data_IF_812817966089
#
_entry.id   IF_812817966089
#
_cell.length_a   1.000
_cell.length_b   1.000
_cell.length_c   1.000
_cell.angle_alpha   90.00
_cell.angle_beta   90.00
_cell.angle_gamma   90.00
#
_symmetry.space_group_name_H-M   'P 1'
#
loop_
_entity.id
_entity.type
_entity.pdbx_description
1 polymer ?
#
# COMPACT_ATOMS: atom_id res chain seq x y z
N UNK A 1 27.58 6.22 -38.03
CA UNK A 1 27.46 6.91 -36.60
C UNK A 1 25.95 6.67 -36.17
N UNK A 2 25.73 5.67 -35.13
CA UNK A 2 23.83 5.24 -35.15
C UNK A 2 23.65 6.68 -33.67
N UNK A 3 23.09 7.14 -33.69
CA UNK A 3 23.02 7.87 -32.32
C UNK A 3 22.06 7.28 -31.24
N UNK A 4 22.61 7.18 -30.14
CA UNK A 4 22.00 6.38 -28.92
C UNK A 4 21.29 7.59 -28.38
N UNK A 5 19.92 7.53 -28.71
CA UNK A 5 19.09 8.03 -28.16
C UNK A 5 19.10 7.36 -26.54
N UNK A 6 19.80 7.61 -25.31
CA UNK A 6 19.32 7.55 -24.28
C UNK A 6 18.30 8.42 -23.88
N UNK A 7 17.04 7.58 -23.33
CA UNK A 7 15.82 8.41 -22.77
C UNK A 7 16.41 8.53 -21.17
N UNK A 8 17.31 9.62 -21.03
CA UNK A 8 17.62 9.76 -19.55
C UNK A 8 16.65 10.31 -19.26
N UNK A 9 15.36 10.81 -18.84
CA UNK A 9 14.88 11.62 -17.91
C UNK A 9 15.73 12.64 -16.86
N UNK A 10 15.40 14.26 -16.98
CA UNK A 10 16.35 15.14 -16.23
C UNK A 10 16.17 15.07 -15.06
N UNK A 11 17.08 14.73 -14.34
CA UNK A 11 17.34 14.86 -12.86
C UNK A 11 16.23 15.77 -11.99
N UNK A 12 16.71 17.33 -12.62
CA UNK A 12 16.06 18.07 -12.39
C UNK A 12 14.32 18.08 -12.65
N UNK A 13 13.64 17.44 -13.46
CA UNK A 13 11.92 17.27 -13.38
C UNK A 13 12.02 16.66 -12.45
N UNK A 14 12.73 15.77 -12.34
CA UNK A 14 12.13 14.64 -10.97
C UNK A 14 12.11 15.01 -9.39
N UNK A 15 12.55 16.37 -9.71
CA UNK A 15 12.89 17.80 -8.54
C UNK A 15 11.63 18.07 -7.37
N UNK A 16 11.02 18.36 -8.70
CA UNK A 16 9.50 19.34 -8.32
C UNK A 16 8.37 18.73 -7.69
N UNK A 17 8.32 16.82 -8.32
CA UNK A 17 7.26 16.21 -7.09
C UNK A 17 7.74 15.63 -5.71
N UNK A 18 9.05 16.20 -5.06
CA UNK A 18 9.83 15.65 -4.08
C UNK A 18 9.71 14.28 -3.61
N UNK A 19 10.17 13.87 -2.57
CA UNK A 19 10.65 12.24 -2.62
C UNK A 19 9.69 11.90 -2.59
N UNK A 20 9.53 10.54 -2.64
CA UNK A 20 8.72 9.32 -2.47
C UNK A 20 9.28 8.40 -1.63
N UNK A 21 8.71 7.63 -0.94
CA UNK A 21 9.55 6.81 0.52
C UNK A 21 8.91 5.42 -0.37
N UNK A 22 9.63 4.41 0.44
CA UNK A 22 9.11 2.49 0.25
C UNK A 22 8.37 2.51 1.04
N UNK A 23 7.32 2.02 0.86
CA UNK A 23 6.15 1.63 1.67
C UNK A 23 6.34 -0.37 1.79
N UNK A 24 5.65 -0.64 2.98
CA UNK A 24 5.50 -2.20 3.38
C UNK A 24 4.60 -2.70 2.30
N UNK A 25 4.84 -3.75 1.80
CA UNK A 25 4.24 -4.71 1.01
C UNK A 25 2.93 -5.37 2.26
N UNK A 26 2.21 -4.78 2.82
CA UNK A 26 1.67 -5.41 3.76
C UNK A 26 -0.31 -4.65 3.39
N UNK A 27 -1.48 -5.58 3.94
CA UNK A 27 -2.68 -5.43 4.24
C UNK A 27 -2.82 -4.08 5.04
N UNK A 28 -2.38 -3.82 5.88
CA UNK A 28 -2.32 -3.00 6.92
C UNK A 28 -1.73 -1.68 6.12
N UNK A 29 -0.95 -1.69 5.48
CA UNK A 29 -0.61 0.06 4.79
C UNK A 29 -0.90 0.01 4.22
N UNK A 30 -1.72 -1.01 3.29
CA UNK A 30 -2.43 -0.23 2.00
C UNK A 30 -3.73 -0.32 2.72
N UNK A 31 -3.98 -0.55 3.18
CA UNK A 31 -5.63 -0.34 3.90
C UNK A 31 -5.85 0.56 4.31
N UNK A 32 -4.72 1.49 5.08
CA UNK A 32 -4.72 2.77 5.45
C UNK A 32 -4.22 3.69 4.09
N UNK A 33 -3.55 3.46 3.06
CA UNK A 33 -3.95 4.53 1.93
C UNK A 33 -4.82 4.76 1.42
N UNK A 34 -5.67 3.40 1.06
CA UNK A 34 -7.24 3.44 0.32
C UNK A 34 -8.09 4.63 1.17
N UNK A 35 -7.68 4.46 3.00
CA UNK A 35 -8.77 5.41 3.63
C UNK A 35 -7.75 6.70 3.64
N UNK A 36 -6.57 7.03 3.58
CA UNK A 36 -5.88 8.44 3.33
C UNK A 36 -6.09 8.76 2.22
N UNK A 37 -6.57 8.33 1.61
CA UNK A 37 -6.83 8.75 -0.12
C UNK A 37 -8.44 9.30 0.00
N UNK A 38 -9.32 9.27 0.88
CA UNK A 38 -10.30 8.77 0.79
C UNK A 38 -11.57 8.06 -0.12
N UNK A 39 -10.69 6.70 -0.52
CA UNK A 39 -11.39 5.56 -0.79
C UNK A 39 -12.33 5.14 0.21
N UNK A 40 -13.86 5.12 -0.17
CA UNK A 40 -14.70 4.05 0.72
C UNK A 40 -15.50 2.75 0.75
N UNK A 41 -15.65 1.73 1.01
CA UNK A 41 -16.12 0.49 0.68
C UNK A 41 -15.19 -0.57 0.07
N UNK A 42 -13.85 -0.34 0.02
CA UNK A 42 -12.97 -1.45 -0.47
C UNK A 42 -11.89 -1.39 0.92
N UNK A 43 -11.39 -2.62 0.64
CA UNK A 43 -10.84 -3.47 2.06
C UNK A 43 -9.30 -4.47 0.81
N UNK A 44 -8.56 -4.50 1.79
CA UNK A 44 -7.27 -4.97 1.30
C UNK A 44 -6.95 -6.10 1.78
N UNK A 45 -7.13 -7.94 1.16
CA UNK A 45 -7.04 -8.94 1.82
C UNK A 45 -5.48 -9.20 1.39
N UNK A 46 -4.68 -9.99 2.21
CA UNK A 46 -3.35 -10.98 1.60
C UNK A 46 -4.30 -12.17 1.07
N UNK A 47 -3.78 -12.70 -0.15
CA UNK A 47 -3.74 -13.89 -0.44
C UNK A 47 -2.39 -14.94 -0.47
N UNK A 48 -2.96 -15.69 0.75
CA UNK A 48 -1.87 -16.87 0.82
C UNK A 48 -1.77 -18.03 -0.15
N UNK A 49 -2.80 -18.42 -1.06
CA UNK A 49 -2.58 -19.42 -1.87
C UNK A 49 -3.34 -18.65 -2.84
N UNK A 50 -2.78 -19.86 -4.22
CA UNK A 50 -3.59 -19.89 -5.84
C UNK A 50 -4.56 -20.75 -5.61
N UNK A 51 -4.67 -21.66 -4.42
CA UNK A 51 -5.60 -23.45 -4.26
C UNK A 51 -6.94 -22.49 -4.92
N UNK A 52 -7.45 -23.67 -5.52
CA UNK A 52 -9.18 -23.58 -5.73
C UNK A 52 -9.66 -22.89 -4.43
N UNK A 53 -9.79 -23.69 -3.87
CA UNK A 53 -10.37 -23.44 -2.48
C UNK A 53 -10.56 -21.93 -1.47
N UNK A 54 -9.37 -21.28 -1.83
CA UNK A 54 -9.01 -19.83 -2.05
C UNK A 54 -9.81 -19.11 -2.89
N UNK A 55 -9.46 -19.44 -3.60
CA UNK A 55 -10.17 -18.64 -5.02
C UNK A 55 -11.70 -18.64 -4.89
N UNK A 56 -12.35 -20.19 -4.64
CA UNK A 56 -13.75 -19.91 -4.24
C UNK A 56 -14.19 -19.53 -2.84
N UNK A 57 -13.44 -18.49 -1.96
CA UNK A 57 -13.44 -17.94 -1.43
C UNK A 57 -13.98 -16.51 -2.18
N UNK A 58 -13.27 -16.13 -2.21
CA UNK A 58 -12.73 -14.86 -3.32
C UNK A 58 -14.19 -14.58 -4.06
N UNK A 59 -15.12 -15.65 -4.85
CA UNK A 59 -16.00 -15.44 -5.72
C UNK A 59 -17.17 -15.16 -5.16
N UNK A 60 -16.98 -14.97 -4.24
CA UNK A 60 -18.27 -14.99 -2.77
C UNK A 60 -18.26 -13.31 -2.94
N UNK A 61 -17.41 -13.33 -2.69
CA UNK A 61 -16.66 -11.80 -2.58
C UNK A 61 -16.84 -10.59 -3.68
N UNK A 62 -16.88 -9.42 -3.54
CA UNK A 62 -16.75 -8.40 -4.69
C UNK A 62 -15.48 -8.06 -4.74
N UNK A 63 -14.45 -9.01 -5.73
CA UNK A 63 -12.93 -8.06 -5.86
C UNK A 63 -13.38 -7.27 -6.91
N UNK A 64 -12.19 -6.25 -6.69
CA UNK A 64 -12.00 -5.33 -7.66
C UNK A 64 -10.71 -5.25 -8.47
N UNK A 65 -9.83 -5.85 -8.01
CA UNK A 65 -8.63 -5.75 -8.83
C UNK A 65 -7.77 -7.19 -7.61
N UNK A 66 -6.37 -7.39 -8.16
CA UNK A 66 -5.43 -7.69 -7.39
C UNK A 66 -3.72 -6.83 -7.82
N UNK A 67 -3.40 -6.63 -6.58
CA UNK A 67 -1.97 -6.46 -6.44
C UNK A 67 -0.91 -6.82 -6.32
N UNK A 68 0.13 -7.49 -7.02
CA UNK A 68 0.80 -8.63 -7.08
C UNK A 68 2.43 -7.66 -6.90
N UNK A 69 3.06 -8.22 -5.77
CA UNK A 69 4.23 -7.72 -5.93
C UNK A 69 5.16 -9.26 -6.50
N UNK A 70 6.41 -8.41 -6.75
CA UNK A 70 7.62 -9.65 -7.97
C UNK A 70 8.88 -9.05 -7.81
N UNK A 71 9.73 -9.93 -7.79
CA UNK A 71 11.17 -9.17 -7.97
C UNK A 71 11.35 -8.49 -9.31
N UNK A 72 11.78 -8.16 -9.98
CA UNK A 72 12.00 -7.43 -11.11
C UNK A 72 12.93 -8.47 -11.29
N UNK A 73 12.56 -9.05 -12.78
CA UNK A 73 13.51 -9.71 -13.98
C UNK A 73 14.11 -8.60 -14.61
N UNK A 74 14.68 -7.42 -14.56
CA UNK A 74 15.56 -6.88 -15.29
C UNK A 74 15.30 -6.89 -16.98
N UNK A 75 14.31 -6.25 -17.36
CA UNK A 75 14.50 -6.35 -18.86
C UNK A 75 14.47 -7.60 -19.57
N UNK A 76 13.92 -9.14 -18.65
CA UNK A 76 13.81 -10.17 -19.13
C UNK A 76 12.53 -10.76 -19.56
N UNK A 77 11.52 -9.67 -19.38
CA UNK A 77 10.17 -9.96 -19.76
C UNK A 77 10.13 -10.04 -21.53
N UNK A 78 10.22 -11.06 -22.23
CA UNK A 78 10.10 -10.84 -23.27
C UNK A 78 8.71 -10.43 -23.67
N UNK A 79 8.75 -9.57 -24.40
CA UNK A 79 7.51 -9.22 -25.26
C UNK A 79 6.29 -10.24 -25.46
N UNK A 80 5.16 -10.45 -24.68
CA UNK A 80 4.40 -11.15 -24.66
C UNK A 80 3.73 -10.17 -25.80
N UNK A 81 3.68 -10.98 -27.18
CA UNK A 81 3.16 -10.40 -28.24
C UNK A 81 1.45 -9.95 -27.76
N UNK A 82 1.33 -8.50 -27.92
CA UNK A 82 -0.05 -8.90 -27.29
C UNK A 82 -0.67 -9.16 -28.60
N UNK A 83 -2.03 -9.62 -28.01
CA UNK A 83 -2.65 -10.71 -29.50
C UNK A 83 -2.80 -9.27 -30.26
N UNK A 84 -2.38 -9.39 -31.68
CA UNK A 84 -1.90 -8.32 -32.24
C UNK A 84 -3.44 -7.57 -33.25
N UNK A 85 -4.31 -6.97 -32.05
CA UNK A 85 -5.20 -6.13 -32.61
C UNK A 85 -5.05 -4.68 -31.82
N UNK A 86 -5.47 -3.64 -32.83
CA UNK A 86 -5.72 -2.39 -31.92
C UNK A 86 -6.71 -2.50 -30.66
N UNK A 87 -6.43 -3.20 -29.54
CA UNK A 87 -7.09 -2.98 -28.51
C UNK A 87 -7.81 -1.75 -28.06
N UNK A 88 -9.17 -1.50 -27.94
CA UNK A 88 -9.72 0.21 -27.75
C UNK A 88 -9.44 -0.06 -25.57
N UNK A 89 -8.36 0.75 -25.87
CA UNK A 89 -8.22 1.61 -24.36
C UNK A 89 -8.36 2.08 -23.69
N UNK A 90 -9.04 2.82 -24.47
CA UNK A 90 -9.76 4.58 -24.38
C UNK A 90 -10.35 4.27 -22.53
N UNK A 91 -10.83 3.32 -22.18
CA UNK A 91 -11.79 3.08 -21.01
C UNK A 91 -10.74 2.50 -19.87
N UNK A 92 -9.84 2.29 -19.62
CA UNK A 92 -8.48 1.48 -19.31
C UNK A 92 -8.02 3.06 -18.53
N UNK A 93 -8.10 3.19 -17.33
CA UNK A 93 -7.00 4.18 -17.02
C UNK A 93 -5.90 3.32 -16.61
N UNK A 94 -4.61 3.66 -17.10
CA UNK A 94 -3.08 3.39 -16.99
C UNK A 94 -2.20 4.16 -16.98
N UNK A 95 -1.47 4.21 -16.17
CA UNK A 95 -0.25 4.98 -16.02
C UNK A 95 1.04 4.33 -15.87
N UNK A 96 2.16 5.18 -16.23
CA UNK A 96 3.74 4.67 -16.81
C UNK A 96 4.08 5.11 -15.38
N UNK A 97 5.17 4.17 -14.88
CA UNK A 97 5.85 4.51 -13.43
C UNK A 97 6.59 5.64 -14.00
N UNK A 98 6.93 6.52 -13.11
CA UNK A 98 8.07 7.75 -12.97
C UNK A 98 9.22 8.05 -12.05
N UNK A 99 8.45 7.31 -10.77
CA UNK A 99 8.97 7.25 -9.71
C UNK A 99 8.83 5.86 -9.20
N UNK A 100 10.07 5.16 -8.76
CA UNK A 100 9.92 3.60 -8.42
C UNK A 100 9.20 3.07 -7.04
N UNK A 101 10.16 3.97 -5.97
CA UNK A 101 9.01 4.13 -4.95
C UNK A 101 7.19 4.29 -4.54
N UNK A 102 7.23 4.78 -5.74
CA UNK A 102 5.75 5.11 -6.12
C UNK A 102 4.82 4.05 -6.08
N UNK A 103 5.63 3.20 -6.83
CA UNK A 103 5.18 2.08 -7.29
C UNK A 103 3.77 0.76 -6.68
N UNK A 104 3.88 1.27 -5.43
CA UNK A 104 2.83 0.71 -4.55
C UNK A 104 1.48 1.52 -4.91
N UNK A 105 1.65 2.65 -4.39
CA UNK A 105 0.39 3.81 -4.34
C UNK A 105 -0.13 3.48 -6.26
N UNK A 106 1.31 3.68 -6.92
CA UNK A 106 0.75 3.48 -8.09
C UNK A 106 -0.13 2.31 -9.05
N UNK A 107 0.09 0.86 -8.75
CA UNK A 107 -0.51 -0.44 -8.54
C UNK A 107 -2.01 -0.23 -7.27
N UNK A 108 -2.11 0.42 -6.51
CA UNK A 108 -3.59 0.49 -5.88
C UNK A 108 -4.64 1.38 -6.93
N UNK A 109 -3.75 2.59 -7.44
CA UNK A 109 -4.98 3.55 -8.08
C UNK A 109 -5.18 3.26 -9.61
N UNK A 110 -4.24 2.13 -10.00
CA UNK A 110 -4.29 1.41 -11.13
C UNK A 110 -5.46 0.53 -11.00
N UNK A 111 -6.25 -0.08 -9.26
CA UNK A 111 -7.59 -0.68 -9.07
C UNK A 111 -8.50 -0.14 -8.92
N UNK A 112 -8.31 1.00 -8.10
CA UNK A 112 -9.28 2.09 -7.62
C UNK A 112 -10.00 3.08 -8.77
N UNK A 113 -9.15 3.17 -9.69
CA UNK A 113 -9.09 4.37 -10.81
C UNK A 113 -10.24 3.49 -12.01
N UNK A 114 -9.95 2.42 -11.90
CA UNK A 114 -10.65 1.55 -12.74
C UNK A 114 -11.63 0.88 -12.37
N UNK A 115 -12.29 0.96 -11.21
CA UNK A 115 -13.62 0.53 -10.56
C UNK A 115 -14.70 1.60 -10.51
N UNK A 116 -15.80 1.26 -11.51
CA UNK A 116 -16.79 2.15 -11.86
C UNK A 116 -17.75 2.21 -10.69
N UNK A 117 -17.79 0.99 -9.60
CA UNK A 117 -18.98 0.61 -8.23
C UNK A 117 -18.02 1.52 -7.02
N UNK A 118 -17.04 1.59 -7.24
CA UNK A 118 -16.24 1.89 -5.77
C UNK A 118 -16.40 3.42 -5.77
N UNK A 119 -16.66 3.68 -4.56
CA UNK A 119 -16.38 5.14 -3.46
C UNK A 119 -15.24 5.87 -3.77
N UNK A 120 -14.57 6.35 -4.69
CA UNK A 120 -12.74 6.83 -4.69
C UNK A 120 -12.98 7.66 -4.00
N UNK A 121 -14.29 8.72 -3.42
CA UNK A 121 -13.87 9.84 -3.19
C UNK A 121 -13.56 11.34 -3.84
N UNK A 122 -14.07 12.66 -3.42
CA UNK A 122 -13.65 13.41 -4.19
C UNK A 122 -12.19 13.90 -4.85
N UNK A 123 -11.12 13.81 -4.14
CA UNK A 123 -10.06 14.24 -4.44
C UNK A 123 -9.45 13.07 -5.48
N UNK A 124 -9.45 11.67 -5.41
CA UNK A 124 -9.22 10.97 -6.71
C UNK A 124 -10.62 11.46 -7.95
N UNK A 125 -11.51 11.49 -7.75
CA UNK A 125 -12.64 11.67 -8.92
C UNK A 125 -12.29 13.32 -9.47
N UNK A 126 -11.65 13.81 -8.99
CA UNK A 126 -11.12 15.22 -9.62
C UNK A 126 -9.65 14.75 -10.33
N UNK A 127 -8.82 14.26 -9.64
CA UNK A 127 -7.39 13.85 -10.26
C UNK A 127 -8.07 12.64 -10.97
N UNK A 128 -8.91 11.90 -11.49
CA UNK A 128 -9.15 10.86 -12.50
C UNK A 128 -9.60 11.65 -13.65
N UNK A 129 -10.62 12.70 -13.45
CA UNK A 129 -11.09 13.67 -14.57
C UNK A 129 -9.99 14.56 -15.11
N UNK A 130 -9.11 15.17 -13.96
CA UNK A 130 -8.08 16.21 -14.46
C UNK A 130 -7.17 15.23 -15.51
N UNK A 131 -6.61 13.73 -15.50
CA UNK A 131 -6.20 13.21 -16.11
C UNK A 131 -5.91 12.15 -16.83
N UNK A 132 -7.69 12.24 -17.02
CA UNK A 132 -8.38 11.54 -18.28
C UNK A 132 -8.14 11.62 -19.74
N UNK A 133 -7.43 12.59 -20.44
CA UNK A 133 -7.26 12.96 -21.61
C UNK A 133 -5.82 12.39 -21.93
N UNK A 134 -5.00 12.35 -20.72
CA UNK A 134 -3.38 12.42 -20.83
C UNK A 134 -3.12 11.36 -21.15
N UNK A 135 -1.90 11.29 -21.65
CA UNK A 135 -1.51 10.02 -22.43
C UNK A 135 -0.37 9.32 -20.81
N UNK A 136 -0.12 8.01 -21.05
CA UNK A 136 -0.06 7.12 -19.76
C UNK A 136 1.07 7.76 -19.01
N UNK A 137 2.62 8.50 -19.75
CA UNK A 137 3.39 8.86 -19.08
C UNK A 137 2.97 10.08 -18.40
N UNK A 138 2.40 11.22 -18.88
CA UNK A 138 1.75 12.18 -18.45
C UNK A 138 0.99 11.76 -17.39
N UNK A 139 0.09 10.66 -17.19
CA UNK A 139 -0.76 10.49 -16.36
C UNK A 139 0.43 10.24 -14.97
N UNK A 140 1.04 9.02 -15.29
CA UNK A 140 2.37 8.86 -14.60
C UNK A 140 2.96 10.05 -13.64
N UNK A 141 3.31 11.13 -13.92
CA UNK A 141 3.80 12.45 -13.95
C UNK A 141 3.12 13.46 -12.96
N UNK A 142 1.34 13.75 -13.45
CA UNK A 142 0.87 13.73 -12.78
C UNK A 142 0.68 12.70 -11.49
N UNK A 143 0.40 12.03 -11.65
CA UNK A 143 0.26 11.29 -9.60
C UNK A 143 1.56 11.47 -9.32
N UNK A 144 2.89 11.53 -9.76
CA UNK A 144 3.84 11.67 -8.69
C UNK A 144 4.21 13.17 -8.50
N UNK A 145 3.18 14.52 -8.97
CA UNK A 145 3.37 15.44 -8.11
C UNK A 145 1.90 15.99 -8.06
N UNK A 146 1.16 15.30 -7.27
CA UNK A 146 -0.01 15.31 -6.55
C UNK A 146 0.80 15.17 -4.91
N UNK A 147 0.34 16.45 -4.91
CA UNK A 147 1.03 16.42 -3.00
C UNK A 147 0.13 15.58 -2.29
N UNK A 148 -0.74 15.78 -2.44
CA UNK A 148 -1.88 14.87 -1.72
C UNK A 148 -1.72 13.44 -1.67
N UNK A 149 -1.47 13.08 -2.53
CA UNK A 149 -1.05 11.19 -2.89
C UNK A 149 0.27 10.98 -2.01
N UNK A 150 1.64 11.98 -2.27
CA UNK A 150 2.63 11.60 -1.71
C UNK A 150 2.67 12.10 -0.23
N UNK A 151 1.54 12.79 -0.14
CA UNK A 151 2.31 13.23 1.61
C UNK A 151 0.85 11.84 2.34
N UNK A 152 -0.11 11.33 1.53
CA UNK A 152 -0.83 10.13 2.08
C UNK A 152 0.61 9.12 2.17
N UNK A 153 1.16 9.17 0.95
CA UNK A 153 2.03 7.64 1.17
C UNK A 153 3.21 7.60 2.24
N UNK A 154 4.20 9.01 1.92
CA UNK A 154 5.03 9.36 2.51
C UNK A 154 4.22 9.22 4.41
N UNK A 155 3.56 9.55 4.79
CA UNK A 155 2.90 9.35 6.29
C UNK A 155 2.65 8.11 6.58
N UNK A 156 3.08 6.96 5.78
CA UNK A 156 2.78 5.56 6.29
C UNK A 156 3.67 4.83 6.22
N UNK A 157 4.85 5.59 5.71
CA UNK A 157 6.55 4.83 6.13
C UNK A 157 6.63 5.18 7.23
N UNK A 158 6.21 6.08 8.54
CA UNK A 158 6.14 5.47 9.33
C UNK A 158 7.70 5.66 10.35
N UNK A 159 8.04 7.10 10.66
CA UNK A 159 9.40 7.49 11.22
C UNK A 159 10.80 6.62 10.87
N UNK A 160 11.21 6.02 9.82
CA UNK A 160 12.15 5.55 9.55
C UNK A 160 13.04 6.58 9.12
N UNK A 161 12.61 7.52 8.27
CA UNK A 161 13.19 8.26 7.55
C UNK A 161 13.21 10.02 7.89
N UNK A 162 12.68 9.99 8.91
CA UNK A 162 13.53 11.75 9.95
C UNK A 162 14.93 11.17 10.78
N UNK A 163 15.84 10.52 10.19
CA UNK A 163 16.97 9.66 10.10
C UNK A 163 17.62 9.02 9.16
N UNK A 164 18.87 10.08 8.73
CA UNK A 164 20.06 9.28 7.51
C UNK A 164 20.05 7.59 7.77
N UNK A 165 19.18 6.96 6.92
CA UNK A 165 18.87 5.71 6.35
C UNK A 165 19.96 4.62 7.08
N UNK A 166 19.28 4.06 7.87
CA UNK A 166 20.06 2.64 7.90
C UNK A 166 18.55 1.38 6.65
N UNK A 167 19.26 0.69 6.00
CA UNK A 167 18.34 0.42 5.40
C UNK A 167 17.45 -0.72 5.79
N UNK A 168 16.51 -1.90 6.07
CA UNK A 168 15.91 -2.62 6.83
C UNK A 168 16.89 -4.02 6.19
N UNK A 169 17.25 -4.56 7.04
CA UNK A 169 18.44 -5.87 7.04
C UNK A 169 17.32 -7.13 7.20
N UNK A 170 16.27 -6.86 8.16
CA UNK A 170 15.69 -8.04 8.63
C UNK A 170 14.96 -8.99 7.73
N UNK A 171 14.57 -8.84 6.89
CA UNK A 171 14.26 -9.85 5.49
C UNK A 171 14.92 -10.60 4.71
N UNK A 172 16.60 -10.23 4.67
CA UNK A 172 17.88 -10.71 3.93
C UNK A 172 18.38 -11.79 4.81
N UNK A 173 18.78 -11.35 5.87
CA UNK A 173 19.53 -12.51 6.27
C UNK A 173 19.27 -13.65 7.10
N UNK A 174 18.90 -14.74 6.32
CA UNK A 174 18.82 -15.99 6.47
C UNK A 174 19.85 -16.93 5.51
N UNK A 175 20.39 -16.48 4.38
CA UNK A 175 21.26 -17.18 3.78
C UNK A 175 22.70 -16.00 3.15
N UNK A 176 23.41 -16.72 4.50
CA UNK A 176 25.29 -16.14 4.12
C UNK A 176 25.65 -16.31 3.11
N UNK A 177 25.69 -15.00 2.08
CA UNK A 177 26.44 -14.93 1.05
C UNK A 177 26.46 -13.80 0.54
N UNK A 178 26.68 -12.49 0.54
CA UNK A 178 26.76 -11.64 -0.28
C UNK A 178 27.87 -11.46 -1.12
N UNK A 179 27.71 -11.84 -2.46
CA UNK A 179 27.91 -11.84 -3.71
C UNK A 179 28.38 -10.62 -3.93
N UNK A 180 29.27 -9.97 -4.36
CA UNK A 180 29.19 -7.77 -4.88
C UNK A 180 28.74 -8.11 -6.27
N UNK A 181 28.08 -8.82 -6.99
CA UNK A 181 27.07 -9.21 -8.34
C UNK A 181 25.71 -8.86 -8.13
N UNK A 182 25.15 -9.01 -6.85
CA UNK A 182 23.62 -8.98 -6.58
C UNK A 182 23.12 -7.86 -6.63
N UNK A 183 23.49 -6.68 -7.08
CA UNK A 183 23.27 -4.98 -7.35
C UNK A 183 22.05 -4.23 -7.87
N UNK A 184 20.96 -5.74 -7.56
CA UNK A 184 19.21 -4.96 -8.69
C UNK A 184 18.19 -6.51 -8.07
N UNK A 185 18.17 -6.20 -6.90
CA UNK A 185 17.23 -6.99 -6.17
C UNK A 185 15.96 -5.91 -5.96
N UNK A 186 15.33 -4.87 -6.99
CA UNK A 186 13.77 -4.33 -7.37
C UNK A 186 12.86 -5.06 -7.06
N UNK A 187 11.81 -4.88 -5.79
CA UNK A 187 10.76 -5.23 -6.31
C UNK A 187 9.72 -4.59 -6.92
N UNK A 188 8.68 -4.66 -7.60
CA UNK A 188 8.30 -4.17 -8.66
C UNK A 188 6.44 -4.87 -8.42
N UNK A 189 5.65 -3.55 -8.61
CA UNK A 189 3.85 -3.77 -8.08
C UNK A 189 3.29 -4.18 -9.56
N UNK A 190 2.70 -5.39 -10.21
CA UNK A 190 1.59 -5.42 -11.33
C UNK A 190 0.16 -5.30 -10.24
N UNK A 191 -0.73 -4.89 -11.74
CA UNK A 191 -2.01 -4.63 -11.02
C UNK A 191 -3.02 -5.61 -11.96
N UNK A 192 -4.01 -6.45 -11.46
CA UNK A 192 -4.99 -6.94 -12.40
C UNK A 192 -6.89 -6.71 -12.12
N UNK A 193 -6.90 -6.83 -13.23
CA UNK A 193 -8.75 -5.79 -13.15
C UNK A 193 -9.27 -6.70 -14.12
N UNK A 194 -10.34 -7.06 -13.64
CA UNK A 194 -11.66 -7.09 -14.75
C UNK A 194 -12.23 -5.86 -15.48
N UNK A 195 -12.04 -5.63 -16.51
CA UNK A 195 -12.53 -4.75 -17.47
C UNK A 195 -12.74 -5.23 -18.48
N UNK A 196 -14.17 -4.62 -19.45
CA UNK A 196 -14.79 -5.06 -20.98
C UNK A 196 -14.43 -6.10 -20.98
N UNK A 197 -15.06 -6.96 -20.31
CA UNK A 197 -14.81 -8.85 -20.81
C UNK A 197 -13.46 -9.37 -20.87
N UNK A 198 -12.69 -8.49 -20.58
CA UNK A 198 -11.14 -9.14 -20.24
C UNK A 198 -10.50 -9.13 -18.99
N UNK A 199 -9.36 -9.59 -18.54
CA UNK A 199 -8.25 -9.34 -17.85
C UNK A 199 -7.33 -8.90 -17.95
N UNK A 200 -6.86 -7.58 -17.52
CA UNK A 200 -6.19 -6.35 -18.01
C UNK A 200 -5.09 -6.92 -16.56
N UNK A 201 -3.55 -6.79 -16.99
CA UNK A 201 -2.32 -6.71 -16.81
C UNK A 201 -1.98 -4.99 -16.81
N UNK A 202 -1.80 -4.27 -15.75
CA UNK A 202 -1.72 -2.79 -15.38
C UNK A 202 -0.16 -2.55 -14.85
N UNK A 203 1.09 -2.92 -15.23
CA UNK A 203 2.12 -3.09 -15.26
C UNK A 203 3.08 -1.36 -15.68
N UNK A 204 3.09 -0.56 -14.60
CA UNK A 204 3.32 0.27 -14.85
C UNK A 204 5.30 0.42 -15.92
N UNK A 205 5.88 -0.46 -15.83
CA UNK A 205 7.03 -0.27 -16.29
C UNK A 205 6.89 -0.65 -18.05
N UNK A 206 5.38 -1.33 -18.33
CA UNK A 206 5.29 -1.39 -19.77
C UNK A 206 4.51 -0.09 -20.88
N UNK A 207 4.82 0.05 -21.40
CA UNK A 207 4.38 0.81 -22.56
C UNK A 207 2.81 1.52 -22.23
N UNK A 208 2.24 -0.11 -22.39
CA UNK A 208 0.66 0.28 -22.73
C UNK A 208 0.36 -1.15 -21.77
N UNK A 209 -1.32 -1.41 -21.09
CA UNK A 209 -1.95 -1.85 -20.25
C UNK A 209 -2.42 -3.03 -21.15
N UNK A 210 -1.60 -4.70 -20.92
CA UNK A 210 -1.54 -5.65 -21.39
C UNK A 210 -2.91 -6.40 -21.19
N UNK A 211 -4.19 -6.59 -22.39
CA UNK A 211 -5.10 -7.11 -22.15
C UNK A 211 -4.72 -8.83 -22.31
N UNK A 212 -4.99 -9.46 -21.41
CA UNK A 212 -4.66 -10.86 -21.31
C UNK A 212 -5.86 -11.79 -21.69
N UNK A 213 -6.87 -12.70 -21.13
CA UNK A 213 -7.68 -13.48 -22.15
C UNK A 213 -8.67 -12.86 -21.18
N UNK A 214 -10.42 -13.02 -22.74
CA UNK A 214 -11.25 -13.13 -22.31
C UNK A 214 -11.92 -13.98 -21.11
N UNK A 215 -13.05 -13.00 -20.53
CA UNK A 215 -13.70 -13.34 -19.06
C UNK A 215 -15.10 -12.73 -18.89
N UNK A 216 -15.85 -13.67 -18.16
CA UNK A 216 -17.08 -13.01 -17.75
C UNK A 216 -16.69 -12.44 -16.10
N UNK A 217 -17.49 -11.71 -15.13
CA UNK A 217 -18.04 -11.64 -14.06
C UNK A 217 -17.42 -12.90 -13.20
N UNK A 218 -18.30 -14.17 -13.28
CA UNK A 218 -17.99 -15.46 -12.61
C UNK A 218 -16.50 -16.28 -12.86
N UNK A 219 -15.87 -15.71 -14.31
CA UNK A 219 -14.91 -16.74 -14.46
C UNK A 219 -13.40 -15.69 -14.37
N UNK A 220 -13.35 -14.60 -14.74
CA UNK A 220 -12.57 -13.74 -14.67
C UNK A 220 -11.32 -14.04 -13.22
N UNK A 221 -11.67 -14.18 -12.15
CA UNK A 221 -10.91 -14.91 -10.62
C UNK A 221 -10.08 -16.55 -11.00
N UNK A 222 -10.56 -17.29 -12.07
CA UNK A 222 -10.31 -18.22 -12.66
C UNK A 222 -9.16 -17.73 -13.25
N UNK A 223 -8.93 -17.11 -14.65
CA UNK A 223 -8.70 -16.39 -15.44
C UNK A 223 -6.89 -15.71 -14.76
N UNK A 224 -7.32 -15.02 -13.81
CA UNK A 224 -6.23 -13.95 -13.20
C UNK A 224 -5.15 -15.17 -12.27
N UNK A 225 -6.06 -16.25 -12.11
CA UNK A 225 -5.47 -17.12 -11.16
C UNK A 225 -4.42 -18.01 -11.74
N UNK A 226 -4.75 -18.31 -12.90
CA UNK A 226 -4.07 -19.13 -14.03
C UNK A 226 -2.77 -18.50 -14.62
N UNK A 227 -3.04 -16.68 -14.81
CA UNK A 227 -2.06 -16.05 -14.99
C UNK A 227 -0.71 -15.81 -13.97
N UNK A 228 -1.64 -15.41 -13.05
CA UNK A 228 -1.07 -15.47 -11.73
C UNK A 228 0.14 -16.83 -11.35
N UNK A 229 -0.54 -18.22 -11.20
CA UNK A 229 0.08 -19.28 -11.53
C UNK A 229 1.46 -19.70 -12.71
N UNK A 230 0.51 -19.11 -13.87
CA UNK A 230 1.88 -18.77 -15.01
C UNK A 230 2.71 -18.24 -14.63
N UNK A 231 2.67 -16.79 -14.48
CA UNK A 231 4.02 -15.96 -13.96
C UNK A 231 4.97 -16.66 -12.57
N UNK A 232 4.46 -16.90 -11.13
CA UNK A 232 5.40 -17.76 -10.85
C UNK A 232 5.76 -18.62 -11.23
N UNK A 233 5.58 -19.53 -11.65
CA UNK A 233 6.46 -20.61 -12.54
C UNK A 233 7.54 -20.17 -13.33
N UNK A 234 7.34 -18.87 -13.68
CA UNK A 234 8.90 -18.37 -14.52
C UNK A 234 10.16 -17.78 -13.41
N UNK A 235 9.69 -18.11 -12.55
CA UNK A 235 10.79 -17.41 -11.29
C UNK A 235 11.54 -19.03 -10.75
N UNK A 236 11.27 -20.06 -11.02
CA UNK A 236 11.50 -21.24 -10.49
C UNK A 236 11.23 -21.71 -8.90
N UNK A 237 11.14 -22.62 -8.76
CA UNK A 237 10.96 -23.04 -7.31
C UNK A 237 11.26 -22.63 -5.96
N UNK A 238 12.90 -21.98 -6.10
CA UNK A 238 13.62 -21.63 -4.78
C UNK A 238 13.98 -19.98 -5.11
N UNK A 239 13.61 -18.77 -5.95
CA UNK A 239 13.35 -17.90 -5.83
C UNK A 239 12.27 -16.93 -5.70
N UNK A 240 10.71 -17.67 -5.48
CA UNK A 240 9.87 -16.80 -6.04
C UNK A 240 9.24 -15.62 -4.20
N UNK A 241 10.27 -14.90 -3.76
CA UNK A 241 9.38 -13.75 -2.88
C UNK A 241 8.16 -12.70 -3.86
N UNK A 242 7.65 -13.43 -3.29
CA UNK A 242 5.63 -13.09 -3.79
C UNK A 242 4.89 -12.38 -2.42
N UNK A 243 4.24 -10.94 -2.93
CA UNK A 243 3.28 -10.84 -2.32
C UNK A 243 1.98 -10.62 -3.24
N UNK A 244 0.80 -11.34 -2.92
CA UNK A 244 -0.84 -11.14 -3.23
C UNK A 244 -1.43 -10.27 -2.76
N UNK A 245 -2.07 -9.07 -2.88
CA UNK A 245 -3.65 -8.68 -1.76
C UNK A 245 -4.34 -8.61 -3.11
N UNK A 246 -5.56 -8.73 -2.52
CA UNK A 246 -7.35 -8.76 -3.40
C UNK A 246 -7.67 -7.25 -2.36
N UNK A 247 -7.95 -6.46 -3.94
CA UNK A 247 -8.66 -5.21 -3.19
C UNK A 247 -10.40 -5.90 -3.38
N UNK A 248 -10.80 -5.82 -2.70
CA UNK A 248 -12.17 -6.19 -2.54
C UNK A 248 -13.25 -5.39 -1.61
N UNK A 249 -14.51 -5.08 -1.76
CA UNK A 249 -15.44 -4.50 -1.17
C UNK A 249 -15.26 -5.23 0.40
N UNK A 250 -15.14 -3.65 1.61
CA UNK A 250 -15.55 -3.53 2.58
C UNK A 250 -16.09 -5.18 3.15
N UNK A 251 -15.60 -6.14 3.65
CA UNK A 251 -16.74 -6.93 4.73
C UNK A 251 -17.72 -6.20 5.23
N UNK A 252 -17.01 -5.44 6.67
CA UNK A 252 -18.01 -4.96 7.47
C UNK A 252 -19.18 -4.14 6.35
N UNK A 253 -18.80 -3.61 5.34
CA UNK A 253 -20.39 -3.03 4.99
C UNK A 253 -20.97 -4.28 4.49
N UNK A 254 -20.57 -5.13 3.79
CA UNK A 254 -21.17 -6.38 3.20
C UNK A 254 -22.01 -7.39 4.33
N UNK A 255 -21.53 -7.23 5.20
CA UNK A 255 -22.45 -7.83 6.70
C UNK A 255 -22.87 -7.14 7.45
N UNK A 256 -23.15 -5.76 7.49
CA UNK A 256 -24.05 -4.51 7.79
C UNK A 256 -25.15 -4.72 6.42
N UNK A 257 -24.99 -4.76 5.73
CA UNK A 257 -26.26 -4.11 4.52
C UNK A 257 -26.90 -5.95 4.41
N UNK A 258 -26.54 -7.07 4.98
CA UNK A 258 -26.91 -8.22 5.28
C UNK A 258 -27.98 -7.93 6.38
N UNK A 259 -27.41 -7.96 7.40
CA UNK A 259 -27.90 -7.36 8.41
C UNK A 259 -28.96 -6.82 8.61
N UNK A 260 -29.14 -5.76 8.00
CA UNK A 260 -30.14 -4.35 7.32
C UNK A 260 -31.73 -5.20 6.90
N UNK A 261 -30.71 -6.01 5.79
CA UNK A 261 -32.31 -6.62 4.67
C UNK A 261 -32.71 -7.82 5.97
N UNK A 262 -31.87 -8.41 6.88
CA UNK A 262 -32.48 -9.30 7.63
C UNK A 262 -33.55 -8.61 8.96
N UNK A 263 -33.10 -7.62 9.44
CA UNK A 263 -33.74 -6.80 10.38
C UNK A 263 -35.33 -6.42 9.55
N UNK A 264 -35.33 -6.00 8.31
CA UNK A 264 -36.69 -5.20 7.74
C UNK A 264 -37.35 -6.45 7.07
N UNK A 265 -36.78 -7.88 7.18
CA UNK A 265 -37.89 -9.00 6.74
C UNK A 265 -38.15 -9.68 8.55
N UNK A 266 -37.61 -9.62 9.39
CA UNK A 266 -37.87 -9.95 10.65
C UNK A 266 -39.36 -8.90 11.15
N UNK A 267 -38.98 -7.71 10.94
CA UNK A 267 -39.73 -6.84 11.41
C UNK A 267 -41.23 -6.84 10.24
N UNK A 268 -40.98 -7.09 9.21
CA UNK A 268 -42.58 -7.32 8.32
C UNK A 268 -42.80 -8.73 8.80
N UNK A 269 -42.25 -10.01 9.19
CA UNK A 269 -42.84 -11.02 9.19
C UNK A 269 -43.49 -10.89 10.37
N UNK A 270 -43.07 -9.65 12.00
CA UNK A 270 -43.39 -9.66 13.26
C UNK A 270 -44.87 -9.03 12.88
N UNK A 271 -44.95 -7.92 11.78
CA UNK A 271 -45.79 -7.19 11.61
C UNK A 271 -47.15 -8.21 10.87
N UNK A 272 -46.79 -9.34 9.91
CA UNK A 272 -48.03 -10.30 9.53
C UNK A 272 -48.31 -10.91 10.63
N UNK A 273 -47.67 -11.71 11.63
CA UNK A 273 -47.95 -12.28 12.82
C UNK A 273 -48.81 -11.68 14.03
N UNK A 274 -48.91 -10.27 14.25
CA UNK A 274 -49.80 -9.39 14.97
C UNK A 274 -51.20 -9.14 13.68
N UNK A 275 -50.79 -8.95 12.49
CA UNK A 275 -51.94 -8.61 12.22
C UNK A 275 -52.93 -10.14 11.54
N UNK A 276 -52.67 -10.89 11.67
CA UNK A 276 -53.06 -12.10 12.15
C UNK A 276 -54.19 -12.80 12.62
N UNK A 277 -52.94 -12.38 13.79
CA UNK A 277 -53.31 -12.59 15.99
C UNK A 277 -54.53 -11.55 15.65
N UNK A 278 -54.61 -9.98 15.49
CA UNK A 278 -55.51 -9.43 15.15
C UNK A 278 -56.90 -9.70 14.53
N UNK A 279 -56.74 -9.82 13.27
CA UNK A 279 -57.75 -10.30 12.81
C UNK A 279 -58.71 -12.03 13.58
N UNK A 280 -57.33 -12.72 13.83
CA UNK A 280 -58.20 -13.90 14.79
C UNK A 280 -58.79 -13.55 15.97
N UNK A 281 -58.28 -12.52 16.45
CA UNK A 281 -59.21 -12.38 17.95
C UNK A 281 -60.75 -11.41 17.55
N UNK A 282 -60.96 -10.75 16.47
CA UNK A 282 -62.10 -10.15 15.78
C UNK A 282 -62.75 -10.95 15.54
N UNK A 283 -62.47 -12.86 14.57
CA UNK A 283 -62.89 -13.44 14.55
C UNK A 283 -63.47 -14.43 15.37
N UNK A 284 -62.50 -14.30 16.42
CA UNK A 284 -62.87 -15.28 17.47
C UNK A 284 -64.38 -13.84 18.87
N UNK A 285 -64.03 -12.65 18.69
CA UNK A 285 -65.62 -11.82 18.91
C UNK A 285 -66.88 -12.57 18.25
N UNK A 286 -66.14 -13.03 16.96
CA UNK A 286 -67.68 -13.11 15.96
C UNK A 286 -67.63 -15.06 16.77
N UNK A 287 -67.11 -15.24 16.75
CA UNK A 287 -67.71 -17.38 16.64
C UNK A 287 -68.13 -17.06 18.35
N UNK A 288 -68.26 -16.05 18.99
CA UNK A 288 -69.35 -16.43 19.81
C UNK A 288 -70.49 -16.94 18.97
N UNK A 289 -70.84 -16.90 17.95
CA UNK A 289 -71.93 -17.62 17.22
C UNK A 289 -71.46 -18.86 16.51
N UNK A 290 -70.58 -19.73 17.16
CA UNK A 290 -70.44 -21.21 16.96
C UNK A 290 -70.04 -21.62 15.59
N UNK A 291 -69.08 -20.72 15.07
CA UNK A 291 -68.09 -21.78 14.21
C UNK A 291 -66.76 -22.37 14.63
N UNK A 292 -66.15 -23.45 13.51
CA UNK A 292 -64.70 -23.90 13.76
C UNK A 292 -63.43 -22.95 14.16
N UNK A 293 -62.55 -23.37 15.07
CA UNK A 293 -61.32 -22.84 15.26
C UNK A 293 -60.43 -23.51 14.25
N UNK A 294 -59.15 -22.29 13.92
CA UNK A 294 -58.37 -22.74 13.09
C UNK A 294 -56.81 -21.91 13.71
N UNK A 295 -55.91 -22.40 14.10
CA UNK A 295 -54.78 -22.52 14.82
C UNK A 295 -54.55 -21.63 14.06
N UNK A 296 -53.12 -20.80 15.09
CA UNK A 296 -52.29 -20.01 14.32
C UNK A 296 -51.12 -21.16 13.88
N UNK A 297 -50.69 -20.77 12.54
CA UNK A 297 -49.74 -21.55 11.68
C UNK A 297 -48.51 -21.42 12.29
N UNK A 298 -48.43 -22.66 12.81
CA UNK A 298 -46.51 -22.97 13.64
C UNK A 298 -45.52 -22.59 12.46
N UNK A 299 -45.95 -22.34 10.98
CA UNK A 299 -44.94 -22.01 10.02
C UNK A 299 -44.52 -20.44 10.34
N UNK A 300 -45.30 -19.70 11.08
CA UNK A 300 -45.10 -17.75 10.80
C UNK A 300 -44.34 -17.99 12.02
N UNK A 301 -44.32 -19.07 12.99
CA UNK A 301 -43.16 -18.87 14.17
C UNK A 301 -42.26 -19.51 13.66
N UNK A 302 -41.97 -20.43 13.08
CA UNK A 302 -40.60 -20.80 12.56
C UNK A 302 -39.88 -20.02 11.80
N UNK A 303 -41.01 -18.95 10.85
CA UNK A 303 -40.10 -18.44 10.07
C UNK A 303 -39.24 -17.21 10.91
N UNK A 304 -40.09 -16.91 11.94
CA UNK A 304 -39.31 -15.44 12.12
C UNK A 304 -38.38 -16.20 13.37
N UNK A 305 -38.45 -17.12 13.68
CA UNK A 305 -36.98 -18.00 14.50
C UNK A 305 -36.37 -18.36 13.87
N UNK A 306 -36.28 -18.61 12.47
CA UNK A 306 -35.69 -19.10 11.38
C UNK A 306 -34.63 -17.58 11.31
N UNK A 307 -35.71 -16.56 10.71
CA UNK A 307 -34.11 -15.19 10.52
C UNK A 307 -34.07 -14.42 11.78
N UNK A 308 -34.27 -14.47 13.29
CA UNK A 308 -33.63 -14.21 14.18
C UNK A 308 -32.31 -14.42 14.55
N UNK A 309 -32.87 -16.36 14.37
CA UNK A 309 -31.20 -17.40 14.12
C UNK A 309 -30.41 -16.82 13.21
N UNK A 310 -30.32 -16.20 12.12
CA UNK A 310 -29.46 -16.17 11.07
C UNK A 310 -28.96 -14.43 11.24
N UNK A 311 -29.87 -13.54 11.92
CA UNK A 311 -29.09 -12.36 12.63
C UNK A 311 -28.26 -12.66 13.61
N UNK A 312 -28.23 -13.71 14.33
CA UNK A 312 -27.42 -13.42 15.54
C UNK A 312 -26.37 -14.14 15.40
N UNK A 313 -26.46 -15.25 14.12
CA UNK A 313 -25.11 -15.94 13.89
C UNK A 313 -24.37 -14.48 12.69
N UNK A 314 -25.33 -13.40 11.88
CA UNK A 314 -24.42 -12.73 11.27
C UNK A 314 -23.64 -11.58 12.41
N UNK A 315 -24.75 -11.45 13.49
CA UNK A 315 -23.91 -10.41 14.41
C UNK A 315 -22.66 -10.46 14.96
N UNK A 316 -22.86 -12.23 15.54
CA UNK A 316 -21.78 -12.68 15.76
C UNK A 316 -20.90 -12.96 14.83
N UNK A 317 -20.77 -13.25 13.73
CA UNK A 317 -19.56 -13.15 12.40
C UNK A 317 -19.53 -11.49 12.49
N UNK A 318 -20.01 -10.07 12.49
CA UNK A 318 -19.50 -9.33 12.68
C UNK A 318 -18.60 -8.70 13.26
N UNK A 319 -18.73 -9.37 14.75
CA UNK A 319 -17.72 -9.08 15.94
C UNK A 319 -16.69 -9.97 15.71
N UNK A 320 -17.00 -11.55 15.33
CA UNK A 320 -15.27 -11.89 14.84
C UNK A 320 -14.80 -11.39 13.74
N UNK A 321 -15.22 -10.93 12.44
CA UNK A 321 -14.36 -9.88 11.68
C UNK A 321 -13.36 -8.40 12.11
N UNK A 322 -14.67 -7.98 12.88
CA UNK A 322 -13.75 -7.05 13.42
C UNK A 322 -13.01 -6.97 14.34
N UNK A 323 -12.98 -8.11 15.14
CA UNK A 323 -11.86 -8.34 15.60
C UNK A 323 -10.65 -9.03 14.69
N UNK A 324 -10.67 -9.70 13.96
CA UNK A 324 -10.12 -10.15 12.75
C UNK A 324 -8.91 -8.98 12.82
N UNK A 325 -9.86 -7.73 12.30
CA UNK A 325 -9.37 -6.49 11.69
C UNK A 325 -8.52 -5.98 13.00
N UNK A 326 -8.86 -6.00 14.37
CA UNK A 326 -8.37 -5.60 15.30
C UNK A 326 -6.84 -5.63 15.48
N UNK A 327 -7.03 -7.60 15.22
CA UNK A 327 -5.75 -8.28 15.88
C UNK A 327 -4.70 -8.05 14.66
N UNK A 328 -4.81 -7.91 13.24
CA UNK A 328 -4.21 -7.55 12.06
C UNK A 328 -3.72 -6.44 12.01
N UNK A 329 -4.56 -5.46 12.24
CA UNK A 329 -3.93 -3.89 13.04
C UNK A 329 -2.64 -4.45 14.10
N UNK A 330 -3.26 -4.36 15.28
CA UNK A 330 -2.42 -4.68 16.24
C UNK A 330 -0.81 -5.39 16.22
N UNK A 331 -0.99 -6.71 15.70
CA UNK A 331 0.55 -7.58 15.42
C UNK A 331 1.27 -6.99 14.34
N UNK A 332 0.97 -5.55 13.32
CA UNK A 332 1.37 -4.56 12.52
C UNK A 332 2.02 -3.53 13.43
N UNK A 333 1.16 -2.95 14.33
CA UNK A 333 1.90 -2.24 15.29
C UNK A 333 2.77 -2.62 16.04
N UNK A 334 2.50 -3.88 16.68
CA UNK A 334 3.07 -4.92 17.41
C UNK A 334 4.66 -5.05 16.66
N UNK A 335 4.54 -5.14 15.57
CA UNK A 335 6.26 -5.86 14.73
C UNK A 335 6.68 -4.20 14.62
N UNK A 336 6.17 -3.41 14.35
CA UNK A 336 6.79 -1.75 14.16
C UNK A 336 7.43 -1.86 15.48
N UNK A 337 6.24 -1.32 16.64
CA UNK A 337 7.34 -1.53 17.86
C UNK A 337 8.22 -2.03 18.71
N UNK A 338 8.31 -3.60 17.99
CA UNK A 338 9.65 -4.15 18.17
C UNK A 338 10.53 -4.08 17.59
N UNK A 339 10.78 -3.74 16.44
CA UNK A 339 11.84 -3.46 15.11
C UNK A 339 12.14 -2.23 16.23
N UNK A 340 11.44 -1.26 16.45
CA UNK A 340 11.48 0.39 16.27
C UNK A 340 12.82 0.16 18.10
N UNK A 341 11.95 -0.88 18.78
CA UNK A 341 13.06 -1.51 19.82
C UNK A 341 14.51 -1.90 19.46
N UNK A 342 14.25 -2.80 18.87
CA UNK A 342 15.41 -3.65 18.64
C UNK A 342 16.72 -2.22 17.29
N UNK A 343 15.93 -1.36 17.05
CA UNK A 343 16.99 -0.54 16.41
C UNK A 343 17.46 0.80 17.70
N UNK A 344 17.05 0.91 18.11
CA UNK A 344 17.00 2.02 19.79
C UNK A 344 18.31 1.30 20.19
N UNK A 345 18.05 -0.05 20.70
CA UNK A 345 19.56 -0.68 21.05
C UNK A 345 20.40 -1.03 20.35
N UNK A 346 20.05 -1.11 18.82
CA UNK A 346 21.32 -1.18 18.03
C UNK A 346 22.24 0.09 17.74
N UNK A 347 21.41 0.84 18.14
CA UNK A 347 21.91 2.67 18.06
C UNK A 347 22.78 2.76 19.30
N UNK A 348 22.00 1.90 20.13
CA UNK A 348 22.86 2.43 21.73
C UNK A 348 23.68 1.83 22.00
N UNK A 349 23.81 0.35 21.07
CA UNK A 349 25.32 -0.18 21.16
C UNK A 349 26.24 0.00 20.48
N UNK A 350 25.71 1.09 18.98
CA UNK A 350 27.18 1.58 18.67
C UNK A 350 27.43 2.81 19.17
N UNK A 351 26.91 3.41 20.20
CA UNK A 351 27.32 4.62 20.46
C UNK A 351 28.16 4.39 22.01
N UNK A 352 27.53 2.68 22.50
CA UNK A 352 28.92 2.62 23.85
C UNK A 352 29.62 1.89 23.44
N UNK A 353 29.93 1.76 22.15
CA UNK A 353 31.17 0.35 21.93
C UNK A 353 32.19 2.19 21.55
N UNK A 354 31.40 3.41 20.81
CA UNK A 354 32.59 4.32 20.22
C UNK A 354 32.66 4.78 21.62
N UNK A 355 32.38 5.29 22.33
CA UNK A 355 32.44 5.97 23.83
C UNK A 355 33.31 5.00 24.15
N UNK A 356 33.40 3.60 24.48
CA UNK A 356 34.40 3.09 25.21
C UNK A 356 35.53 2.85 23.85
N UNK A 357 35.79 3.01 23.02
CA UNK A 357 36.98 3.07 22.23
C UNK A 357 37.29 4.49 22.29
N UNK A 358 36.78 5.59 22.22
CA UNK A 358 37.44 7.16 22.70
C UNK A 358 37.82 7.29 23.80
N UNK A 359 37.47 6.54 25.47
CA UNK A 359 37.80 6.36 26.20
C UNK A 359 38.68 5.67 26.74
N UNK A 360 39.29 4.39 25.83
CA UNK A 360 40.49 3.56 25.59
C UNK A 360 41.57 4.51 25.28
N UNK A 361 41.51 4.60 24.07
CA UNK A 361 42.34 6.02 23.49
C UNK A 361 42.82 7.05 24.37
N UNK A 362 41.85 7.70 24.84
CA UNK A 362 42.28 8.59 25.89
C UNK A 362 42.92 8.81 26.99
N UNK A 363 43.01 7.04 27.45
CA UNK A 363 43.72 6.28 28.55
C UNK A 363 44.94 6.15 27.98
N UNK A 364 45.30 5.90 26.57
CA UNK A 364 46.33 5.24 26.20
C UNK A 364 47.36 6.83 25.37
N UNK A 365 46.68 7.74 25.65
CA UNK A 365 47.30 9.13 25.35
C UNK A 365 47.64 9.45 26.70
N UNK A 366 47.47 9.69 27.70
CA UNK A 366 47.57 10.35 28.72
C UNK A 366 48.46 8.99 29.35
N UNK A 367 48.71 8.33 29.37
CA UNK A 367 49.60 7.43 29.67
C UNK A 367 51.15 7.90 29.07
N UNK A 368 50.77 8.19 27.79
CA UNK A 368 52.07 8.25 26.77
C UNK A 368 52.83 9.85 27.40
N UNK A 369 52.24 10.42 28.27
CA UNK A 369 52.61 12.26 28.47
C UNK A 369 53.25 12.33 29.70
N UNK A 370 53.06 10.90 30.52
CA UNK A 370 53.99 10.56 31.77
C UNK A 370 55.16 10.27 31.91
N UNK A 371 56.28 10.22 30.71
CA UNK A 371 57.00 9.45 30.92
C UNK A 371 58.07 10.05 29.95
N UNK A 372 58.36 11.66 29.58
CA UNK A 372 59.86 12.15 29.33
C UNK A 372 60.71 13.37 30.49
N UNK A 373 61.30 12.31 31.40
CA UNK A 373 62.48 13.53 32.07
C UNK A 373 63.53 13.31 32.19
N UNK A 374 64.91 14.00 31.61
CA UNK A 374 65.85 13.84 31.36
C UNK A 374 66.82 13.28 30.68
N UNK A 375 67.68 14.32 29.73
CA UNK A 375 69.24 14.68 29.65
C UNK A 375 69.21 15.34 28.62
N UNK A 376 70.40 15.60 27.71
CA UNK A 376 70.72 16.90 27.60
C UNK A 376 70.87 17.76 26.76
N UNK A 377 71.31 19.11 26.39
CA UNK A 377 71.53 20.25 25.41
C UNK A 377 72.51 19.31 24.99
N UNK A 378 72.97 19.92 23.36
CA UNK A 378 73.94 20.37 22.66
C UNK A 378 73.64 21.42 22.01
N UNK A 379 74.14 22.75 21.97
CA UNK A 379 74.36 24.00 21.26
C UNK A 379 74.51 23.68 19.44
N UNK A 380 73.70 24.39 19.02
CA UNK A 380 74.51 24.87 17.38
C UNK A 380 73.44 25.86 17.17
N UNK A 381 74.86 27.53 16.87
CA UNK A 381 74.34 28.38 16.13
C UNK A 381 73.17 28.51 14.65
N UNK A 382 72.95 28.69 13.99
CA UNK A 382 72.43 30.39 13.76
C UNK A 382 70.92 30.44 12.88
N UNK A 383 70.88 31.99 12.84
CA UNK A 383 70.08 33.25 12.02
C UNK A 383 68.79 33.00 11.39
N UNK A 384 67.63 33.51 11.41
CA UNK A 384 68.10 34.67 11.76
C UNK A 384 66.95 35.86 10.49
N UNK A 385 65.83 35.87 10.41
CA UNK A 385 64.91 36.66 10.23
C UNK A 385 63.54 36.37 10.13
N UNK A 386 62.75 36.93 11.37
CA UNK A 386 61.96 38.46 10.71
C UNK A 386 60.69 38.00 10.44
N UNK A 387 59.53 38.24 11.46
CA UNK A 387 58.18 38.72 11.02
C UNK A 387 57.93 40.09 10.31
N UNK A 388 57.18 39.69 9.66
CA UNK A 388 55.82 41.18 10.30
C UNK A 388 54.64 40.73 10.11
N UNK A 389 53.71 41.32 10.63
CA UNK A 389 52.51 41.56 11.04
C UNK A 389 51.60 42.27 10.26
N UNK A 390 50.34 42.33 10.14
CA UNK A 390 49.53 43.63 9.96
C UNK A 390 48.00 42.61 9.72
N UNK A 391 47.49 43.30 11.08
CA UNK A 391 46.08 43.52 10.97
C UNK A 391 45.11 44.17 9.74
N UNK A 392 43.88 44.15 9.51
CA UNK A 392 42.71 45.14 9.51
C UNK A 392 41.68 44.73 9.15
N UNK A 393 40.18 44.32 9.27
CA UNK A 393 39.53 45.01 10.08
C UNK A 393 38.62 45.14 9.50
N UNK A 394 37.03 45.44 9.24
CA UNK A 394 35.86 45.97 8.76
C UNK A 394 35.11 45.71 7.30
N UNK A 395 34.31 45.40 7.55
CA UNK A 395 32.95 45.66 7.09
C UNK A 395 31.84 44.89 7.16
N UNK A 396 30.62 45.04 7.64
CA UNK A 396 29.18 44.74 7.49
C UNK A 396 28.40 45.41 6.28
N UNK A 397 28.06 44.40 5.51
CA UNK A 397 26.93 44.86 4.46
C UNK A 397 25.62 43.95 5.10
N UNK A 398 24.59 44.43 5.62
CA UNK A 398 23.32 43.39 5.49
C UNK A 398 22.53 44.28 4.07
N UNK A 399 22.06 42.92 3.28
CA UNK A 399 21.03 43.25 2.23
C UNK A 399 20.04 41.79 2.35
N UNK A 400 19.27 42.43 3.04
CA UNK A 400 17.87 42.14 2.64
C UNK A 400 17.38 42.24 1.32
N UNK A 401 17.03 41.13 0.42
CA UNK A 401 16.48 41.22 -0.71
C UNK A 401 15.38 39.33 -0.74
N UNK A 402 14.19 40.55 -0.53
CA UNK A 402 13.04 39.68 -0.90
C UNK A 402 12.85 38.75 -2.24
N UNK A 403 12.68 37.72 -2.26
CA UNK A 403 12.60 36.81 -3.41
C UNK A 403 11.39 35.78 -2.86
N UNK A 404 9.75 36.36 -2.56
CA UNK A 404 8.68 35.69 -2.98
C UNK A 404 8.60 35.64 -4.31
N UNK A 405 9.09 34.82 -5.30
CA UNK A 405 8.73 34.28 -6.79
C UNK A 405 9.12 33.66 -7.36
N UNK A 406 8.80 32.05 -6.99
CA UNK A 406 9.24 30.88 -7.81
C UNK A 406 8.21 30.14 -6.91
N UNK A 407 7.25 30.02 -6.79
CA UNK A 407 5.87 28.90 -6.65
C UNK A 407 5.12 28.25 -7.44
N UNK A 408 4.79 28.53 -8.62
CA UNK A 408 3.93 28.40 -10.03
C UNK A 408 4.08 26.95 -9.57
N UNK A 409 4.38 25.46 -8.98
CA UNK A 409 4.08 24.27 -8.76
C UNK A 409 2.66 24.76 -8.98
N UNK A 410 1.77 23.88 -10.55
CA UNK A 410 0.57 23.64 -10.24
C UNK A 410 0.02 22.88 -9.41
N UNK A 411 -0.19 23.06 -7.90
CA UNK A 411 -0.85 22.07 -7.25
C UNK A 411 -1.89 21.46 -7.99
N UNK A 412 -1.92 20.04 -8.44
CA UNK A 412 -2.94 19.25 -8.87
C UNK A 412 -4.50 18.70 -7.78
N UNK A 413 -4.02 19.00 -6.68
CA UNK A 413 -5.17 18.49 -5.92
C UNK A 413 -5.29 19.55 -4.88
N UNK A 414 -6.30 20.13 -4.75
CA UNK A 414 -7.21 21.45 -3.82
C UNK A 414 -8.37 21.30 -2.70
#
# INVERSE_FOLDING_TARGET
MTNRITSTVDPAYVSLGGHWCTIESSPAVFNALIQKNGVRGAYIKEVWSLDREIFDLFKKETVYGFIFLLKSQGRRLSKVESMGMDVDTSNIYFANQVIPDACGTQALLSIVLNSPTLDIGPMLNEFKEFTSKFDPKDKGLAMTNCKELRENHNSLTGRFERQPILPLPFLMEIDGQENPDDDDTQFHYVAYVHMDGYVWELDGLQPEPLRLMPCTEETWLDVVRIELMARMRTYGEEEGHFVLMAVIKDPMIVLHEKLDKLRVIAEASIARSTSVRGNQQEQEKEKEKGKHYIQPTMAIVDEIAAVEQEIETLEQGIVAEQREIQETEADFQEAINIFMKAYVEMKGIHTNNYNSKAKAEAKAKDKSKGRIKNKPRTKAKNRGRKRLLTNDADSDHSMDLDSDEYNNGINVCR
#
